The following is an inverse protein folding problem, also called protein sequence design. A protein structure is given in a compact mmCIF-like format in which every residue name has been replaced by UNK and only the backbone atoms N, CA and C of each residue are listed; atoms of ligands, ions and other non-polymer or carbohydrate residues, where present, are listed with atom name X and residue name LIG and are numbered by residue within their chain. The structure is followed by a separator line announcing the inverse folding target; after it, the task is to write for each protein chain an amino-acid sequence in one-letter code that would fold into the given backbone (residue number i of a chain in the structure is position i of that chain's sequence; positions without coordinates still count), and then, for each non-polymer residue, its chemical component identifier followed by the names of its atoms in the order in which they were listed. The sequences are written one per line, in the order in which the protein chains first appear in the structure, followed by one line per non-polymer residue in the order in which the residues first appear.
data_IF_854747072874
#
_entry.id   IF_854747072874
#
_cell.length_a   1.000
_cell.length_b   1.000
_cell.length_c   1.000
_cell.angle_alpha   90.00
_cell.angle_beta   90.00
_cell.angle_gamma   90.00
#
_symmetry.space_group_name_H-M   'P 1'
#
loop_
_entity.id
_entity.type
_entity.pdbx_description
1 polymer ?
#
# COMPACT_ATOMS: atom_id res chain seq x y z
N UNK A 1 8.18 -1.36 5.95
CA UNK A 1 6.76 -1.58 5.26
C UNK A 1 6.77 -0.42 4.07
N UNK A 2 6.24 -0.88 2.86
CA UNK A 2 5.95 -0.16 1.68
C UNK A 2 4.77 -0.24 1.29
N UNK A 3 4.73 0.88 0.37
CA UNK A 3 2.86 1.25 -0.31
C UNK A 3 3.28 1.60 -1.40
N UNK A 4 2.91 0.75 -2.53
CA UNK A 4 3.17 0.62 -4.29
C UNK A 4 2.13 1.44 -4.51
N UNK A 5 1.69 2.62 -5.31
CA UNK A 5 1.00 3.74 -5.46
C UNK A 5 1.00 4.55 -4.92
N UNK A 6 1.27 5.73 -5.50
CA UNK A 6 0.89 6.97 -4.48
C UNK A 6 0.35 8.31 -4.63
N UNK A 7 -0.88 7.31 -5.17
CA UNK A 7 -2.26 8.41 -5.47
C UNK A 7 -3.26 8.83 -3.86
N UNK A 8 -4.02 9.22 -4.22
CA UNK A 8 -4.86 10.06 -2.72
C UNK A 8 -4.99 8.55 -1.52
N UNK A 9 -5.00 7.08 -1.76
CA UNK A 9 -4.88 6.37 -0.83
C UNK A 9 -3.50 6.16 -0.71
N UNK A 10 -2.47 6.09 -1.20
CA UNK A 10 -1.53 5.66 -1.05
C UNK A 10 -0.10 6.59 -0.57
N UNK A 11 -0.29 7.46 -0.88
CA UNK A 11 0.51 8.27 -0.01
C UNK A 11 -0.14 8.95 1.14
N UNK A 12 -0.97 8.98 1.31
CA UNK A 12 -2.17 9.37 2.59
C UNK A 12 -1.72 8.30 3.54
N UNK A 13 -1.60 6.84 3.28
CA UNK A 13 -2.00 5.66 3.99
C UNK A 13 0.13 5.58 4.57
N UNK A 14 1.29 5.90 3.23
CA UNK A 14 2.43 6.16 3.44
C UNK A 14 2.87 7.11 4.77
N UNK A 15 2.39 8.41 4.73
CA UNK A 15 2.46 9.33 5.25
C UNK A 15 2.05 8.97 6.58
N UNK A 16 0.98 8.64 7.26
CA UNK A 16 0.28 8.66 8.13
C UNK A 16 0.81 7.50 9.03
N UNK A 17 1.24 5.88 8.13
CA UNK A 17 1.84 4.62 8.58
C UNK A 17 3.37 5.73 9.17
N UNK A 18 4.18 6.33 8.68
CA UNK A 18 5.20 6.32 9.25
C UNK A 18 4.94 7.90 10.34
N UNK A 19 3.92 8.31 10.13
CA UNK A 19 3.52 9.16 11.39
C UNK A 19 3.18 8.43 12.97
N UNK A 20 2.95 7.49 12.62
CA UNK A 20 2.53 5.76 13.53
C UNK A 20 3.54 5.35 13.93
N UNK A 21 5.34 5.76 13.49
CA UNK A 21 6.35 5.18 13.77
C UNK A 21 7.08 4.35 12.90
N UNK A 22 6.30 3.76 11.78
CA UNK A 22 6.93 3.08 10.60
C UNK A 22 7.50 3.58 10.06
N UNK A 23 9.09 2.34 9.65
CA UNK A 23 9.55 2.81 8.28
C UNK A 23 8.94 2.56 7.29
N UNK A 24 8.84 3.61 6.23
CA UNK A 24 7.46 3.61 5.13
C UNK A 24 8.66 3.87 3.60
N UNK A 25 8.18 2.70 2.84
CA UNK A 25 8.78 2.94 1.46
C UNK A 25 7.63 3.53 0.68
N UNK A 26 7.44 4.65 0.11
CA UNK A 26 6.47 5.24 -0.26
C UNK A 26 7.41 4.75 -2.39
N UNK A 27 6.41 4.11 -3.03
CA UNK A 27 6.59 3.11 -4.57
C UNK A 27 6.00 4.53 -5.55
N UNK A 28 6.58 4.79 -6.35
CA UNK A 28 5.29 4.93 -7.73
C UNK A 28 6.16 4.89 -8.79
N UNK A 29 5.57 4.63 -10.21
CA UNK A 29 6.24 4.16 -11.46
C UNK A 29 6.58 5.63 -11.75
N UNK A 30 5.46 6.47 -11.57
CA UNK A 30 5.81 8.33 -11.99
C UNK A 30 7.04 9.37 -10.98
N UNK A 31 7.70 9.21 -11.70
CA UNK A 31 9.10 10.14 -10.81
C UNK A 31 8.88 11.24 -10.95
N UNK A 32 7.38 12.13 -11.60
CA UNK A 32 7.14 13.44 -11.03
C UNK A 32 6.41 13.23 -9.67
N UNK A 33 5.45 12.34 -9.32
CA UNK A 33 4.97 12.25 -8.32
C UNK A 33 5.91 11.72 -7.18
N UNK A 34 6.71 11.02 -7.18
CA UNK A 34 7.73 10.43 -6.39
C UNK A 34 9.07 11.91 -6.07
N UNK A 35 8.92 12.46 -6.90
CA UNK A 35 10.20 13.85 -6.77
C UNK A 35 9.19 15.12 -5.69
N UNK A 36 7.74 14.95 -6.10
CA UNK A 36 6.81 16.07 -4.89
C UNK A 36 6.81 15.55 -4.06
N UNK A 37 6.63 14.03 -4.23
CA UNK A 37 6.03 13.44 -2.46
C UNK A 37 7.56 13.96 -1.98
N UNK A 38 8.67 13.93 -2.63
CA UNK A 38 9.90 13.39 -1.35
C UNK A 38 10.39 14.96 -1.37
N UNK A 39 10.12 15.99 -1.90
CA UNK A 39 9.95 18.04 -1.69
C UNK A 39 8.50 17.98 -0.47
N UNK A 40 8.30 16.71 -0.13
CA UNK A 40 6.89 16.83 0.54
C UNK A 40 5.78 17.84 0.36
N UNK A 41 5.79 17.74 -0.84
CA UNK A 41 4.40 18.73 -2.03
C UNK A 41 3.52 17.90 -2.09
N UNK A 42 1.97 17.54 -1.96
CA UNK A 42 0.96 16.61 -2.09
C UNK A 42 0.44 17.35 -3.69
N UNK A 43 0.25 16.19 -4.93
CA UNK A 43 -0.26 16.69 -5.71
C UNK A 43 -1.71 16.59 -6.07
N UNK A 44 -2.00 16.74 -4.61
CA UNK A 44 -4.03 16.90 -4.54
C UNK A 44 -4.50 17.29 -3.37
N UNK A 45 -5.60 17.74 -3.04
CA UNK A 45 -5.46 18.59 -1.62
C UNK A 45 -6.34 17.23 -0.62
N UNK A 46 -6.01 17.06 0.36
CA UNK A 46 -6.19 16.28 1.30
C UNK A 46 -6.21 17.20 2.68
N UNK A 47 -7.26 17.61 3.72
CA UNK A 47 -6.72 18.85 4.68
C UNK A 47 -5.63 17.59 5.76
N UNK A 48 -4.75 18.29 6.03
CA UNK A 48 -3.45 18.27 6.85
C UNK A 48 -2.50 16.77 6.51
N UNK A 49 -2.71 16.55 5.01
CA UNK A 49 -1.88 15.39 4.65
C UNK A 49 -0.29 16.47 4.89
N UNK A 50 -0.25 17.14 4.14
CA UNK A 50 0.74 18.30 3.68
C UNK A 50 1.84 18.75 5.28
N UNK A 51 0.73 18.34 6.21
CA UNK A 51 1.75 18.33 7.55
C UNK A 51 2.57 17.26 8.13
N UNK A 52 1.38 15.75 8.24
CA UNK A 52 1.70 15.08 8.05
C UNK A 52 2.88 13.93 7.58
N UNK A 53 2.65 14.61 6.25
CA UNK A 53 3.86 14.44 5.25
C UNK A 53 5.56 15.07 5.53
N UNK A 54 5.21 16.30 5.59
CA UNK A 54 6.58 17.17 6.09
C UNK A 54 7.07 16.68 7.34
N UNK A 55 6.37 15.95 8.33
CA UNK A 55 6.74 15.26 9.73
C UNK A 55 7.33 13.97 9.41
N UNK A 56 6.72 13.38 8.55
CA UNK A 56 6.73 11.69 8.25
C UNK A 56 8.48 11.91 6.78
N UNK A 57 8.40 12.91 6.15
CA UNK A 57 10.01 12.88 5.82
C UNK A 57 10.90 13.36 6.92
N UNK A 58 10.57 14.59 7.54
CA UNK A 58 11.67 14.92 8.78
C UNK A 58 12.19 13.79 9.57
N UNK A 59 11.38 13.35 9.95
CA UNK A 59 11.64 12.02 10.91
C UNK A 59 12.20 10.84 9.80
N UNK A 60 13.00 10.97 8.71
CA UNK A 60 13.77 9.71 7.83
C UNK A 60 13.13 8.53 7.98
N UNK A 61 11.88 8.69 8.68
CA UNK A 61 10.94 6.93 8.27
C UNK A 61 10.29 7.54 7.22
N UNK A 62 10.27 8.36 6.59
CA UNK A 62 9.73 8.04 5.17
C UNK A 62 10.56 8.61 4.26
N UNK A 63 10.08 7.81 2.70
CA UNK A 63 11.13 8.05 1.48
C UNK A 63 10.37 7.29 0.41
N UNK A 64 10.15 8.21 -0.84
CA UNK A 64 9.75 8.30 -2.10
C UNK A 64 11.05 7.67 -2.86
N UNK A 65 10.43 6.44 -3.90
CA UNK A 65 11.53 5.65 -4.86
C UNK A 65 10.47 5.13 -6.04
N UNK A 66 11.30 5.00 -7.26
CA UNK A 66 10.90 4.50 -8.17
C UNK A 66 11.17 3.18 -8.61
N UNK A 67 12.64 2.94 -7.54
CA UNK A 67 12.87 1.49 -7.69
C UNK A 67 12.47 0.84 -6.93
N UNK A 68 11.57 -0.51 -7.95
CA UNK A 68 10.73 -1.48 -7.21
C UNK A 68 11.62 -2.73 -6.93
N UNK A 69 12.92 -3.11 -7.08
CA UNK A 69 14.11 -3.88 -6.60
C UNK A 69 14.61 -3.58 -5.40
N UNK A 70 14.16 -2.38 -4.72
CA UNK A 70 14.77 -1.76 -3.49
C UNK A 70 13.98 -1.86 -2.54
N UNK A 71 12.25 -1.39 -3.12
CA UNK A 71 11.07 -1.73 -2.29
C UNK A 71 11.14 -3.47 -1.67
N UNK A 72 11.12 -3.92 -3.02
CA UNK A 72 11.14 -5.25 -1.88
C UNK A 72 12.23 -6.05 -1.86
N UNK A 73 13.50 -5.32 -1.71
CA UNK A 73 14.57 -5.95 -0.98
C UNK A 73 14.21 -5.64 0.32
N UNK A 74 13.68 -4.24 0.74
CA UNK A 74 13.78 -3.75 2.36
C UNK A 74 12.36 -3.76 2.83
N UNK A 75 11.20 -4.14 2.37
CA UNK A 75 9.88 -4.02 3.29
C UNK A 75 9.82 -5.58 3.49
N UNK A 76 8.79 -6.20 4.46
CA UNK A 76 8.16 -7.45 4.63
C UNK A 76 6.63 -6.88 4.20
N UNK A 77 6.71 -5.98 4.46
CA UNK A 77 4.96 -5.69 4.19
C UNK A 77 5.15 -4.88 3.50
N UNK A 78 4.23 -4.92 2.33
CA UNK A 78 3.40 -4.51 0.98
C UNK A 78 2.51 -4.34 0.50
N UNK A 79 1.98 -3.02 0.95
CA UNK A 79 0.47 -2.41 0.53
C UNK A 79 0.26 -2.15 -1.00
N UNK A 80 -0.68 -2.42 -1.56
CA UNK A 80 -1.05 -2.10 -3.42
C UNK A 80 -1.94 -1.48 -3.00
N UNK A 81 -2.15 -0.16 -2.96
CA UNK A 81 -2.84 1.32 -2.90
C UNK A 81 -2.87 1.81 -4.41
N UNK A 82 -2.60 1.16 -5.42
CA UNK A 82 -2.64 1.65 -6.74
C UNK A 82 -4.57 1.86 -7.20
N UNK A 83 -4.75 2.41 -8.21
CA UNK A 83 -6.15 3.26 -8.72
C UNK A 83 -6.63 1.75 -9.50
N UNK A 84 -8.72 1.66 -9.23
CA UNK A 84 -9.31 0.44 -9.97
C UNK A 84 -10.73 1.22 -10.71
N UNK A 85 -10.21 2.45 -11.19
CA UNK A 85 -11.38 3.45 -11.96
C UNK A 85 -11.84 2.21 -12.89
N UNK A 86 -13.42 2.62 -13.22
CA UNK A 86 -14.67 2.28 -13.87
C UNK A 86 -13.62 2.22 -15.49
N UNK A 87 -13.79 0.68 -15.92
CA UNK A 87 -13.59 0.49 -17.09
C UNK A 87 -14.39 1.44 -18.33
N UNK A 88 -13.62 1.77 -19.16
CA UNK A 88 -14.13 2.58 -20.55
C UNK A 88 -15.72 2.10 -21.31
N UNK A 89 -15.04 0.73 -21.21
CA UNK A 89 -16.26 -0.39 -22.21
C UNK A 89 -17.41 -0.71 -21.56
N UNK A 90 -17.02 -0.91 -19.94
CA UNK A 90 -17.66 -1.65 -19.29
C UNK A 90 -18.83 -1.08 -17.83
N UNK A 91 -19.28 -1.36 -16.68
CA UNK A 91 -19.57 -1.24 -15.11
C UNK A 91 -18.15 -2.04 -14.48
N UNK A 92 -17.50 -2.76 -15.23
CA UNK A 92 -16.32 -3.11 -14.52
C UNK A 92 -15.42 -2.85 -14.04
N UNK A 93 -14.62 -2.75 -12.85
CA UNK A 93 -13.19 -2.09 -12.49
C UNK A 93 -11.98 -2.30 -13.31
N UNK A 94 -11.71 -1.55 -13.84
CA UNK A 94 -10.49 -1.39 -14.82
C UNK A 94 -8.98 -2.51 -13.34
N UNK A 95 -8.52 -3.34 -13.94
CA UNK A 95 -7.62 -3.87 -12.91
C UNK A 95 -6.12 -4.41 -13.43
N UNK A 96 -6.18 -2.90 -14.48
CA UNK A 96 -4.68 -2.88 -15.21
C UNK A 96 -3.69 -2.63 -13.80
N UNK A 97 -3.93 -1.23 -13.60
CA UNK A 97 -2.62 -1.09 -12.35
C UNK A 97 -2.60 -1.81 -11.18
N UNK A 98 -3.38 -3.08 -11.03
CA UNK A 98 -2.82 -3.90 -9.64
C UNK A 98 -2.89 -4.72 -10.04
N UNK A 99 -3.06 -5.32 -11.54
CA UNK A 99 -2.30 -6.29 -11.80
C UNK A 99 -0.57 -6.03 -11.98
N UNK A 100 -0.43 -5.16 -12.70
CA UNK A 100 0.85 -4.26 -13.20
C UNK A 100 1.82 -3.61 -11.83
N UNK A 101 1.00 -3.62 -11.21
CA UNK A 101 1.84 -3.52 -9.48
C UNK A 101 2.25 -5.04 -9.31
N UNK A 102 1.61 -5.98 -9.22
CA UNK A 102 1.81 -7.23 -8.66
C UNK A 102 3.00 -7.96 -9.80
N UNK A 103 2.78 -7.40 -11.02
CA UNK A 103 3.72 -7.82 -11.94
C UNK A 103 5.09 -7.62 -11.97
N UNK A 104 4.83 -6.26 -11.45
CA UNK A 104 6.22 -5.40 -11.01
C UNK A 104 6.75 -6.04 -9.46
N UNK A 105 5.94 -5.93 -8.76
CA UNK A 105 7.07 -6.32 -7.49
C UNK A 105 7.19 -8.16 -7.37
N UNK A 106 6.65 -8.42 -7.83
CA UNK A 106 6.54 -10.52 -7.87
C UNK A 106 7.79 -11.31 -8.25
N UNK A 107 8.09 -10.52 -9.07
CA UNK A 107 9.98 -11.29 -9.83
C UNK A 107 11.10 -10.42 -8.42
N UNK A 108 10.79 -9.35 -7.87
CA UNK A 108 11.86 -9.12 -6.71
C UNK A 108 11.53 -9.68 -5.65
N UNK A 109 10.40 -10.46 -4.96
CA UNK A 109 9.95 -11.08 -4.02
C UNK A 109 10.46 -12.18 -3.43
N UNK A 110 12.35 -12.19 -3.20
CA UNK A 110 13.32 -13.33 -3.13
C UNK A 110 13.02 -13.77 -1.54
N UNK A 111 12.45 -13.37 -0.50
CA UNK A 111 12.12 -13.57 0.93
C UNK A 111 10.83 -13.47 1.22
N UNK A 112 10.48 -14.26 2.09
CA UNK A 112 9.16 -14.59 2.97
C UNK A 112 8.68 -12.67 3.08
N UNK A 113 7.78 -12.95 2.89
CA UNK A 113 7.06 -11.07 3.12
C UNK A 113 5.43 -11.08 2.90
N UNK A 114 4.55 -10.45 3.08
CA UNK A 114 3.09 -10.09 3.34
C UNK A 114 2.85 -9.01 2.38
N UNK A 115 2.06 -9.41 1.08
CA UNK A 115 1.34 -8.28 0.28
C UNK A 115 0.41 -7.92 0.77
N UNK A 116 -0.16 -6.76 1.01
CA UNK A 116 -1.79 -6.36 1.41
C UNK A 116 -2.24 -5.31 0.24
N UNK A 117 -3.40 -5.92 -0.42
CA UNK A 117 -4.47 -5.27 -1.30
C UNK A 117 -5.00 -4.03 -0.47
N UNK A 118 -5.11 -2.93 -0.70
CA UNK A 118 -6.16 -1.97 -0.07
C UNK A 118 -6.74 -1.41 -1.72
N UNK A 119 -6.23 -1.71 -2.05
CA UNK A 119 -6.93 -0.86 -3.71
C UNK A 119 -8.69 -1.98 -3.83
N UNK A 120 -9.43 -0.77 -3.91
CA UNK A 120 -10.87 -1.80 -3.83
C UNK A 120 -11.07 -2.45 -5.28
N UNK A 121 -11.74 -3.61 -5.14
CA UNK A 121 -11.01 -4.84 -6.36
C UNK A 121 -12.58 -5.63 -5.96
N UNK A 122 -12.93 -6.11 -6.90
CA UNK A 122 -13.80 -7.26 -7.02
C UNK A 122 -13.73 -8.16 -6.65
N UNK A 123 -14.87 -9.01 -5.94
CA UNK A 123 -14.60 -10.18 -5.25
C UNK A 123 -13.64 -11.64 -6.36
N UNK A 124 -12.96 -12.09 -5.46
CA UNK A 124 -11.97 -13.12 -6.24
C UNK A 124 -10.81 -12.92 -6.94
N UNK A 125 -10.82 -11.49 -6.51
CA UNK A 125 -9.15 -10.82 -6.98
C UNK A 125 -8.37 -11.24 -6.25
N UNK A 126 -8.31 -11.15 -4.81
CA UNK A 126 -7.16 -11.54 -4.41
C UNK A 126 -6.85 -13.03 -4.48
N UNK A 127 -7.81 -13.78 -4.54
CA UNK A 127 -7.52 -15.26 -4.54
C UNK A 127 -6.40 -15.32 -6.11
N UNK A 128 -6.86 -15.21 -6.98
CA UNK A 128 -6.27 -14.59 -8.65
C UNK A 128 -4.75 -14.44 -8.49
N UNK A 129 -4.85 -13.40 -7.45
CA UNK A 129 -3.30 -12.10 -7.56
C UNK A 129 -2.50 -13.58 -6.39
N UNK A 130 -2.64 -14.36 -5.38
CA UNK A 130 -2.30 -15.06 -4.27
C UNK A 130 -1.43 -15.76 -5.19
N UNK A 131 -2.43 -16.72 -6.09
CA UNK A 131 -1.61 -17.49 -6.75
C UNK A 131 -0.56 -16.94 -8.26
N UNK A 132 -0.89 -15.90 -8.96
CA UNK A 132 0.11 -15.10 -9.41
C UNK A 132 1.14 -14.69 -8.47
N UNK A 133 0.99 -14.33 -7.60
CA UNK A 133 2.54 -14.06 -6.69
C UNK A 133 3.19 -15.34 -5.97
N UNK A 134 2.51 -16.53 -6.00
CA UNK A 134 3.16 -17.90 -5.88
C UNK A 134 3.67 -18.41 -6.82
N UNK A 135 3.40 -18.07 -8.34
CA UNK A 135 3.70 -18.61 -9.47
C UNK A 135 4.75 -17.67 -9.90
N UNK A 136 5.36 -16.53 -9.75
CA UNK A 136 5.90 -15.69 -10.17
C UNK A 136 6.80 -14.77 -9.02
N UNK A 137 6.91 -15.25 -8.39
CA UNK A 137 7.87 -14.58 -7.31
C UNK A 137 9.20 -15.78 -6.46
N UNK A 138 10.56 -15.45 -6.82
CA UNK A 138 11.36 -16.48 -6.40
C UNK A 138 11.47 -17.28 -4.68
N UNK A 139 10.62 -16.58 -4.08
CA UNK A 139 10.22 -16.96 -2.49
C UNK A 139 8.74 -17.81 -2.47
N UNK A 140 8.65 -17.96 -4.15
CA UNK A 140 7.37 -19.01 -4.28
C UNK A 140 6.08 -19.09 -3.20
N UNK A 141 5.85 -19.93 -2.00
CA UNK A 141 4.61 -20.35 -1.23
C UNK A 141 4.64 -19.52 0.17
N UNK A 142 6.60 -18.77 0.31
CA UNK A 142 6.44 -17.97 1.42
C UNK A 142 6.11 -16.46 1.10
N UNK A 143 5.14 -15.86 -0.28
CA UNK A 143 4.72 -15.02 -0.39
C UNK A 143 3.09 -15.12 -0.36
N UNK A 144 3.06 -14.41 0.74
CA UNK A 144 1.57 -14.37 0.70
C UNK A 144 0.65 -13.18 0.43
N UNK A 145 -0.67 -13.16 0.34
CA UNK A 145 -1.38 -12.01 0.45
C UNK A 145 -2.51 -12.21 1.41
N UNK A 146 -2.68 -10.81 1.88
CA UNK A 146 -4.03 -10.32 2.59
C UNK A 146 -4.53 -9.31 2.47
N UNK A 147 -5.98 -9.06 2.40
CA UNK A 147 -6.74 -7.56 1.68
C UNK A 147 -7.25 -6.96 3.26
N UNK A 148 -7.01 -5.73 3.01
CA UNK A 148 -7.12 -4.49 3.66
C UNK A 148 -7.57 -3.48 2.86
N UNK A 149 -9.41 -3.97 2.86
CA UNK A 149 -9.67 -2.32 2.25
C UNK A 149 -9.84 -1.41 3.05
N UNK A 150 -10.05 -0.34 2.32
CA UNK A 150 -9.87 0.98 2.64
C UNK A 150 -11.53 1.93 2.80
N UNK A 151 -11.91 2.63 3.84
CA UNK A 151 -13.29 3.25 3.90
C UNK A 151 -13.08 4.66 4.22
N UNK A 152 -11.92 5.76 3.65
CA UNK A 152 -11.56 6.66 3.72
C UNK A 152 -12.52 7.56 2.89
N UNK A 153 -12.70 8.42 3.56
CA UNK A 153 -13.66 9.85 2.84
C UNK A 153 -12.41 10.99 2.17
N UNK A 154 -12.40 11.52 1.11
CA UNK A 154 -11.94 12.84 0.42
C UNK A 154 -12.20 13.88 1.26
N UNK A 155 -11.02 14.36 1.55
CA UNK A 155 -11.46 15.25 2.67
C UNK A 155 -10.57 15.43 4.37
N UNK A 156 -11.25 14.03 4.41
CA UNK A 156 -10.76 12.92 5.90
C UNK A 156 -9.91 12.23 6.03
N UNK A 157 -9.13 11.59 4.90
CA UNK A 157 -8.44 10.22 4.96
C UNK A 157 -7.78 10.48 5.65
N UNK A 158 -7.42 11.30 6.15
CA UNK A 158 -5.53 11.48 7.44
C UNK A 158 -6.29 10.85 8.52
N UNK A 159 -7.60 11.76 8.81
CA UNK A 159 -8.47 10.81 10.43
C UNK A 159 -8.83 9.70 10.21
N UNK A 160 -9.27 9.46 8.89
CA UNK A 160 -10.01 8.17 8.60
C UNK A 160 -9.16 7.20 8.98
N UNK A 161 -7.73 7.53 8.40
CA UNK A 161 -6.53 6.15 8.54
C UNK A 161 -6.19 6.49 10.16
N UNK A 162 -6.25 7.36 11.02
CA UNK A 162 -5.38 7.52 12.28
C UNK A 162 -6.29 7.43 13.92
N UNK A 163 -7.76 6.81 12.95
CA UNK A 163 -8.70 7.09 13.76
C UNK A 163 -9.82 6.48 13.31
N UNK A 164 -9.80 4.84 12.51
CA UNK A 164 -10.23 3.80 11.83
C UNK A 164 -11.77 3.60 12.96
N UNK A 165 -13.22 4.51 12.44
CA UNK A 165 -13.84 3.20 13.04
C UNK A 165 -13.92 1.93 13.29
N UNK A 166 -13.16 0.91 11.95
CA UNK A 166 -12.75 -0.30 11.61
C UNK A 166 -11.64 -0.39 11.48
N UNK A 167 -11.09 -1.60 11.51
CA UNK A 167 -10.25 -2.58 10.22
C UNK A 167 -10.52 -3.76 9.70
N UNK A 168 -10.67 -3.57 8.65
CA UNK A 168 -11.58 -5.07 8.05
C UNK A 168 -10.06 -5.89 7.89
N UNK A 169 -9.85 -7.02 7.76
CA UNK A 169 -8.93 -8.13 7.30
C UNK A 169 -9.10 -8.83 7.01
N UNK A 170 -9.34 -9.34 5.82
CA UNK A 170 -9.49 -10.69 5.02
C UNK A 170 -7.75 -11.56 5.10
N UNK A 171 -7.92 -12.51 5.58
CA UNK A 171 -6.76 -13.51 5.48
C UNK A 171 -6.92 -15.00 5.01
N UNK A 172 -6.18 -15.90 5.10
CA UNK A 172 -5.92 -17.11 4.89
C UNK A 172 -5.56 -17.98 5.79
N UNK A 173 -4.02 -17.27 6.37
CA UNK A 173 -2.80 -18.04 7.87
C UNK A 173 -3.50 -16.72 8.41
N UNK A 174 -3.69 -17.13 9.91
CA UNK A 174 -3.81 -16.63 10.99
C UNK A 174 -2.69 -15.56 11.48
N UNK A 175 -1.53 -16.29 10.64
CA UNK A 175 0.27 -15.60 11.10
C UNK A 175 -0.23 -14.16 10.48
N UNK A 176 -0.61 -13.89 9.53
CA UNK A 176 -0.88 -12.79 8.28
C UNK A 176 -1.72 -11.87 9.19
N UNK A 177 -2.86 -12.38 9.97
CA UNK A 177 -3.61 -11.09 10.64
C UNK A 177 -3.16 -11.36 11.86
N UNK A 178 -2.14 -11.38 12.54
CA UNK A 178 -1.05 -11.42 13.90
C UNK A 178 0.35 -10.20 13.12
N UNK A 179 0.44 -10.01 12.06
CA UNK A 179 1.27 -9.06 11.07
C UNK A 179 0.84 -8.56 10.90
N UNK A 180 -0.37 -8.28 10.76
CA UNK A 180 -1.21 -6.73 10.44
C UNK A 180 -1.77 -6.19 11.48
N UNK A 181 -2.17 -6.71 12.39
CA UNK A 181 -2.62 -6.52 14.27
C UNK A 181 -1.00 -5.66 14.23
N UNK A 182 0.26 -6.21 14.61
CA UNK A 182 0.84 -5.55 14.61
C UNK A 182 1.64 -4.46 14.20
N UNK A 183 1.29 -4.21 12.92
CA UNK A 183 1.49 -2.93 12.34
C UNK A 183 0.17 -2.08 12.42
N UNK A 184 -0.83 -2.20 12.50
CA UNK A 184 -1.91 -1.60 12.98
C UNK A 184 -2.22 -1.39 15.67
N UNK A 185 -1.07 -1.83 15.74
CA UNK A 185 -1.01 -2.24 17.09
C UNK A 185 -1.24 -0.37 17.76
N UNK A 186 -0.48 0.81 16.72
CA UNK A 186 -0.61 1.67 17.44
C UNK A 186 -2.21 2.60 17.08
N UNK A 187 -3.26 1.88 16.60
CA UNK A 187 -4.27 2.73 16.43
C UNK A 187 -5.08 1.63 17.47
N UNK A 188 -4.70 0.73 17.82
CA UNK A 188 -5.91 0.14 18.98
C UNK A 188 -5.16 -0.05 20.36
N UNK A 189 -4.15 0.86 20.47
CA UNK A 189 -3.79 1.19 21.77
C UNK A 189 -4.96 2.17 22.22
#
# INVERSE_FOLDING_TARGET
MSVIGTGYLGATHAACMADLGHEVIGFDVDPDKVASLAAGTVPFHEPGLDEVLQRALASGRLRFTTAIADVAAQADVHFICVGTPQSIDSPAADMAQVNGAIALLAPHLDRPCLVVGKSTVPVGTAQRLADQLRSTSPAAVDVHLAWNPEFLREGHAVADTVAPDRLVIGVTDPADAATLRQVYAPLLA
#
